data_IF_331310489861
#
_entry.id   IF_331310489861
#
_cell.length_a   1.000
_cell.length_b   1.000
_cell.length_c   1.000
_cell.angle_alpha   90.00
_cell.angle_beta   90.00
_cell.angle_gamma   90.00
#
_symmetry.space_group_name_H-M   'P 1'
#
loop_
_entity.id
_entity.type
_entity.pdbx_description
1 polymer ?
#
# COMPACT_ATOMS: atom_id res chain seq x y z
N UNK A 1 -13.91 -17.53 -21.81
CA UNK A 1 -13.91 -16.70 -20.90
C UNK A 1 -12.49 -16.83 -19.60
N UNK A 2 -11.94 -17.78 -19.47
CA UNK A 2 -11.11 -17.66 -18.37
C UNK A 2 -9.48 -16.86 -18.94
N UNK A 3 -8.99 -17.21 -20.62
CA UNK A 3 -7.89 -16.31 -20.63
C UNK A 3 -7.86 -14.77 -20.41
N UNK A 4 -8.90 -14.14 -19.68
CA UNK A 4 -8.71 -12.44 -20.00
C UNK A 4 -8.68 -12.14 -18.64
N UNK A 5 -8.80 -12.86 -17.41
CA UNK A 5 -8.61 -12.28 -16.18
C UNK A 5 -6.94 -12.86 -15.79
N UNK A 6 -6.61 -13.91 -15.97
CA UNK A 6 -5.13 -14.19 -15.55
C UNK A 6 -4.15 -13.16 -16.69
N UNK A 7 -4.76 -12.75 -17.86
CA UNK A 7 -4.03 -11.26 -18.36
C UNK A 7 -3.61 -10.35 -17.89
N UNK A 8 -5.14 -9.81 -16.84
CA UNK A 8 -5.11 -8.53 -16.42
C UNK A 8 -4.21 -8.94 -15.29
N UNK A 9 -4.05 -10.05 -14.17
CA UNK A 9 -3.29 -10.03 -13.34
C UNK A 9 -1.41 -10.38 -13.78
N UNK A 10 -1.40 -10.93 -15.10
CA UNK A 10 -0.43 -11.00 -15.15
C UNK A 10 0.04 -9.16 -15.53
N UNK A 11 -0.56 -8.72 -15.92
CA UNK A 11 -0.27 -7.55 -16.46
C UNK A 11 -0.02 -6.47 -15.29
N UNK A 12 -0.88 -6.52 -14.21
CA UNK A 12 -0.40 -6.19 -12.74
C UNK A 12 0.58 -6.00 -12.03
N UNK A 13 0.78 -7.71 -12.19
CA UNK A 13 2.26 -8.31 -12.13
C UNK A 13 3.18 -7.87 -12.65
N UNK A 14 3.56 -7.75 -13.92
CA UNK A 14 4.69 -7.36 -14.76
C UNK A 14 4.94 -5.34 -14.10
N UNK A 15 3.93 -4.77 -14.15
CA UNK A 15 3.74 -3.30 -13.75
C UNK A 15 3.97 -3.43 -12.49
N UNK A 16 3.57 -3.95 -11.36
CA UNK A 16 4.19 -3.66 -9.56
C UNK A 16 5.40 -4.64 -9.35
N UNK A 17 6.23 -5.62 -10.36
CA UNK A 17 7.07 -6.36 -9.54
C UNK A 17 8.26 -5.20 -8.61
N UNK A 18 8.75 -4.28 -10.06
CA UNK A 18 10.03 -3.55 -9.53
C UNK A 18 9.38 -2.81 -8.64
N UNK A 19 8.68 -2.55 -8.11
CA UNK A 19 7.68 -1.27 -7.34
C UNK A 19 7.67 -2.13 -5.78
N UNK A 20 7.05 -3.67 -5.70
CA UNK A 20 6.98 -5.08 -4.78
C UNK A 20 8.11 -5.10 -4.47
N UNK A 21 9.28 -5.22 -5.27
CA UNK A 21 10.66 -5.58 -5.09
C UNK A 21 11.08 -4.35 -4.15
N UNK A 22 10.81 -3.10 -3.92
CA UNK A 22 11.23 -1.85 -3.89
C UNK A 22 11.07 -2.02 -2.42
N UNK A 23 9.16 -2.00 -2.23
CA UNK A 23 8.53 -2.15 -1.24
C UNK A 23 9.32 -3.16 0.13
N UNK A 24 9.98 -4.50 -0.37
CA UNK A 24 10.45 -5.19 0.64
C UNK A 24 11.70 -5.05 1.24
N UNK A 25 12.59 -4.49 -0.12
CA UNK A 25 13.84 -3.89 0.43
C UNK A 25 13.60 -2.78 1.29
N UNK A 26 12.91 -1.66 1.23
CA UNK A 26 12.77 -0.70 2.19
C UNK A 26 12.44 -0.65 3.55
N UNK A 27 11.74 -2.11 3.65
CA UNK A 27 11.29 -2.68 5.10
C UNK A 27 12.29 -3.67 5.59
N UNK A 28 13.45 -4.03 5.10
CA UNK A 28 14.92 -4.57 5.35
C UNK A 28 14.91 -6.14 4.63
N UNK A 29 13.56 -6.31 3.89
CA UNK A 29 14.14 -7.79 3.54
C UNK A 29 15.26 -7.67 2.10
N UNK A 30 15.18 -7.01 2.14
CA UNK A 30 16.66 -7.13 0.97
C UNK A 30 17.04 -8.47 0.11
N UNK A 31 17.66 -9.41 0.72
CA UNK A 31 17.66 -11.04 0.70
C UNK A 31 16.41 -11.54 -0.07
N UNK A 32 14.93 -11.56 0.61
CA UNK A 32 14.49 -12.32 0.48
C UNK A 32 13.06 -11.62 -0.83
N UNK A 33 13.86 -10.24 -0.68
CA UNK A 33 12.58 -9.02 -1.84
C UNK A 33 12.46 -10.18 -2.95
N UNK A 34 12.94 -10.62 -3.74
CA UNK A 34 12.97 -11.77 -4.78
C UNK A 34 11.54 -12.42 -4.28
N UNK A 35 11.63 -13.39 -3.78
CA UNK A 35 10.99 -14.08 -3.17
C UNK A 35 9.54 -13.69 -2.20
N UNK A 36 9.97 -12.94 -1.98
CA UNK A 36 8.59 -12.15 -1.43
C UNK A 36 7.70 -11.46 -2.48
N UNK A 37 8.48 -11.23 -3.27
CA UNK A 37 7.70 -10.83 -4.82
C UNK A 37 6.88 -12.03 -5.79
N UNK A 38 7.35 -12.77 -5.38
CA UNK A 38 7.09 -14.20 -6.09
C UNK A 38 5.77 -14.77 -5.08
N UNK A 39 5.94 -15.05 -3.88
CA UNK A 39 4.99 -15.56 -2.92
C UNK A 39 3.78 -14.60 -2.69
N UNK A 40 4.05 -13.59 -2.96
CA UNK A 40 2.61 -11.96 -2.98
C UNK A 40 1.92 -12.36 -4.44
N UNK A 41 2.85 -12.97 -5.46
CA UNK A 41 1.96 -13.18 -6.96
C UNK A 41 1.40 -14.70 -6.86
N UNK A 42 1.87 -16.05 -5.88
CA UNK A 42 1.11 -17.32 -5.96
C UNK A 42 -0.04 -16.68 -4.82
N UNK A 43 0.00 -15.72 -3.69
CA UNK A 43 -0.95 -15.66 -3.04
C UNK A 43 -2.64 -14.74 -3.70
N UNK A 44 -1.72 -13.82 -4.93
CA UNK A 44 -2.94 -13.66 -5.40
C UNK A 44 -3.46 -13.85 -6.63
N UNK A 45 -2.77 -15.22 -7.30
CA UNK A 45 -3.48 -16.39 -8.27
C UNK A 45 -4.44 -17.19 -7.75
N UNK A 46 -3.71 -17.64 -6.40
CA UNK A 46 -5.19 -19.02 -5.44
C UNK A 46 -5.80 -17.95 -5.09
N UNK A 47 -5.92 -16.49 -5.10
CA UNK A 47 -7.46 -15.92 -4.21
C UNK A 47 -7.79 -15.99 -5.68
N UNK A 48 -7.13 -15.78 -6.97
CA UNK A 48 -7.95 -15.27 -8.37
C UNK A 48 -8.58 -17.21 -8.51
N UNK A 49 -8.17 -18.03 -7.86
CA UNK A 49 -8.70 -19.43 -8.19
C UNK A 49 -10.08 -19.73 -7.44
N UNK A 50 -10.02 -19.59 -6.06
CA UNK A 50 -10.84 -19.90 -5.24
C UNK A 50 -11.95 -18.55 -4.94
N UNK A 51 -11.65 -17.14 -5.33
CA UNK A 51 -12.58 -16.01 -5.59
C UNK A 51 -13.11 -15.78 -7.25
N UNK A 52 -12.68 -16.18 -8.11
CA UNK A 52 -12.87 -15.62 -9.53
C UNK A 52 -12.41 -14.09 -9.57
N UNK A 53 -13.92 -13.64 -10.11
CA UNK A 53 -13.88 -12.02 -10.51
C UNK A 53 -14.48 -11.39 -8.77
N UNK A 54 -14.45 -12.34 -7.88
CA UNK A 54 -14.90 -11.32 -6.29
C UNK A 54 -14.03 -10.14 -5.91
N UNK A 55 -12.80 -10.51 -6.62
CA UNK A 55 -11.94 -8.92 -5.95
C UNK A 55 -11.56 -8.38 -6.86
N UNK A 56 -13.07 -7.61 -6.76
CA UNK A 56 -13.48 -5.71 -7.11
C UNK A 56 -11.77 -4.63 -7.52
N UNK A 57 -10.60 -5.59 -6.32
CA UNK A 57 -9.82 -4.52 -6.63
C UNK A 57 -8.47 -5.40 -6.49
N UNK A 58 -8.02 -5.60 -7.98
CA UNK A 58 -6.84 -6.34 -7.67
C UNK A 58 -5.22 -5.78 -6.79
N UNK A 59 -5.60 -4.03 -7.04
CA UNK A 59 -4.17 -3.67 -6.72
C UNK A 59 -4.07 -3.37 -5.51
N UNK A 60 -5.30 -3.23 -4.70
CA UNK A 60 -5.48 -2.55 -3.22
C UNK A 60 -5.21 -4.35 -2.59
N UNK A 61 -5.70 -5.44 -3.46
CA UNK A 61 -5.32 -6.72 -2.89
C UNK A 61 -3.77 -7.69 -2.79
N UNK A 62 -3.00 -7.26 -3.94
CA UNK A 62 -1.82 -7.37 -3.59
C UNK A 62 -0.84 -6.51 -3.00
N UNK A 63 -0.97 -5.19 -3.01
CA UNK A 63 -0.56 -4.40 -1.78
C UNK A 63 -0.81 -4.75 -0.64
N UNK A 64 -2.13 -5.29 -0.13
CA UNK A 64 -2.47 -6.23 1.15
C UNK A 64 -1.53 -7.37 1.34
N UNK A 65 -1.59 -8.27 0.41
CA UNK A 65 -0.56 -9.38 0.53
C UNK A 65 0.92 -8.79 0.73
N UNK A 66 1.43 -8.02 0.32
CA UNK A 66 2.85 -7.64 0.22
C UNK A 66 3.03 -7.26 1.47
N UNK A 67 1.90 -6.33 2.06
CA UNK A 67 2.46 -5.85 3.24
C UNK A 67 1.95 -6.71 4.72
N UNK A 68 1.34 -8.15 4.26
CA UNK A 68 1.43 -9.10 5.46
C UNK A 68 2.63 -9.69 4.76
N UNK A 69 3.13 -10.14 3.93
CA UNK A 69 4.33 -10.82 3.73
C UNK A 69 5.63 -10.20 4.50
N UNK A 70 5.53 -8.87 4.33
CA UNK A 70 6.61 -7.82 5.39
C UNK A 70 6.27 -8.18 6.58
N UNK A 71 5.04 -8.31 7.11
CA UNK A 71 4.84 -8.43 8.67
C UNK A 71 5.64 -9.45 9.01
N UNK A 72 4.96 -10.66 8.39
CA UNK A 72 5.42 -12.04 8.63
C UNK A 72 7.16 -12.35 8.75
N UNK A 73 7.60 -12.08 7.93
CA UNK A 73 9.07 -11.33 7.57
C UNK A 73 9.50 -10.87 8.88
N UNK A 74 9.02 -9.57 9.43
CA UNK A 74 9.58 -8.28 10.35
C UNK A 74 9.41 -9.21 11.68
N UNK A 75 8.41 -9.92 11.46
CA UNK A 75 8.28 -10.86 13.14
C UNK A 75 9.43 -11.77 13.12
N UNK A 76 9.59 -12.88 12.18
CA UNK A 76 10.51 -13.46 12.03
C UNK A 76 11.90 -13.53 12.16
N UNK A 77 12.32 -11.89 11.94
CA UNK A 77 12.93 -11.09 11.75
C UNK A 77 13.02 -10.21 13.27
N UNK A 78 12.55 -10.69 14.35
CA UNK A 78 12.44 -10.03 15.06
C UNK A 78 12.29 -8.37 15.73
N UNK A 79 12.19 -7.94 14.44
CA UNK A 79 11.92 -6.85 13.80
C UNK A 79 10.93 -6.20 14.58
N UNK A 80 10.35 -4.94 14.78
CA UNK A 80 8.94 -4.87 15.50
C UNK A 80 8.08 -4.88 14.95
N UNK A 81 6.29 -5.31 15.22
CA UNK A 81 5.09 -5.69 14.36
C UNK A 81 5.28 -4.52 13.73
N UNK A 82 4.45 -4.11 12.64
CA UNK A 82 3.43 -3.41 11.91
C UNK A 82 2.30 -3.51 12.20
N UNK A 83 1.92 -2.48 12.67
CA UNK A 83 0.29 -2.99 13.33
C UNK A 83 -0.54 -2.45 12.21
N UNK A 84 -1.88 -3.78 12.32
CA UNK A 84 -2.64 -4.50 11.45
C UNK A 84 -3.63 -3.38 11.33
N UNK A 85 -3.84 -2.60 12.27
CA UNK A 85 -5.01 -1.64 12.13
C UNK A 85 -5.28 -0.70 11.01
N UNK A 86 -4.05 -0.04 10.52
CA UNK A 86 -4.07 0.75 9.50
C UNK A 86 -4.28 0.24 7.80
N UNK A 87 -4.08 -0.99 7.77
CA UNK A 87 -4.47 -2.09 7.19
C UNK A 87 -5.88 -1.75 5.86
N UNK A 88 -6.89 -2.20 7.00
CA UNK A 88 -8.00 -1.63 6.39
C UNK A 88 -8.41 -0.67 6.23
N UNK A 89 -7.62 0.70 6.60
CA UNK A 89 -8.11 1.88 6.43
C UNK A 89 -7.09 2.14 4.59
N UNK A 90 -6.27 1.47 4.41
CA UNK A 90 -5.47 1.78 3.05
C UNK A 90 -5.85 1.10 2.07
N UNK A 91 -6.13 -0.01 1.95
CA UNK A 91 -6.92 -1.03 1.47
C UNK A 91 -8.26 -0.40 1.06
N UNK A 92 -9.20 -0.09 1.94
CA UNK A 92 -10.19 1.03 1.49
C UNK A 92 -9.55 1.99 0.63
N UNK A 93 -9.16 2.60 0.88
CA UNK A 93 -8.59 3.55 0.39
C UNK A 93 -8.00 3.17 -1.01
N UNK A 94 -7.51 2.31 -1.87
CA UNK A 94 -7.19 2.07 -2.62
C UNK A 94 -8.11 1.16 -3.34
N UNK A 95 -9.30 0.42 -2.88
CA UNK A 95 -10.57 -0.40 -3.03
C UNK A 95 -11.12 0.35 -3.40
N UNK A 96 -11.68 1.83 -2.57
CA UNK A 96 -12.63 2.73 -2.97
C UNK A 96 -12.40 3.80 -4.39
N UNK A 97 -11.31 2.83 -5.17
CA UNK A 97 -10.80 2.98 -6.69
C UNK A 97 -11.43 2.20 -7.99
N UNK A 98 -12.48 1.83 -7.80
CA UNK A 98 -12.97 1.13 -9.16
C UNK A 98 -12.83 1.83 -10.38
N UNK A 99 -12.42 1.84 -11.19
CA UNK A 99 -12.06 0.75 -12.62
C UNK A 99 -10.95 0.87 -13.31
N UNK A 100 -10.99 0.29 -14.60
CA UNK A 100 -9.78 -0.16 -14.68
C UNK A 100 -8.94 0.64 -15.55
N UNK A 101 -8.27 1.79 -15.30
CA UNK A 101 -7.58 3.27 -15.57
C UNK A 101 -6.76 3.22 -16.75
N UNK A 102 -7.38 4.45 -17.54
CA UNK A 102 -6.86 4.70 -18.62
C UNK A 102 -6.18 5.36 -17.93
N UNK A 103 -4.48 5.69 -18.84
CA UNK A 103 -3.33 6.56 -18.23
C UNK A 103 -3.72 8.26 -17.71
N UNK A 104 -4.73 8.35 -18.46
CA UNK A 104 -5.37 9.62 -17.78
C UNK A 104 -5.64 9.96 -16.29
N UNK A 105 -6.58 8.70 -16.36
CA UNK A 105 -7.43 9.02 -14.97
C UNK A 105 -6.13 8.36 -13.52
N UNK A 106 -4.83 7.77 -13.89
CA UNK A 106 -3.78 7.57 -13.33
C UNK A 106 -2.66 8.99 -12.91
N UNK A 107 -2.60 9.74 -13.79
CA UNK A 107 -2.72 10.95 -13.84
C UNK A 107 -3.47 11.82 -12.70
N UNK A 108 -4.62 12.17 -12.81
CA UNK A 108 -5.75 12.71 -12.59
C UNK A 108 -5.52 12.23 -10.92
N UNK A 109 -5.42 10.80 -11.13
CA UNK A 109 -5.41 10.12 -9.62
C UNK A 109 -4.14 11.06 -8.39
N UNK A 110 -2.73 10.81 -8.81
CA UNK A 110 -1.80 11.22 -8.63
C UNK A 110 -1.92 12.81 -8.56
N UNK A 111 -2.03 13.55 -9.08
CA UNK A 111 -1.83 15.06 -8.88
C UNK A 111 -3.10 15.17 -7.75
N UNK A 112 -4.20 14.67 -7.75
CA UNK A 112 -5.20 14.65 -6.37
C UNK A 112 -4.14 14.00 -5.51
N UNK A 113 -4.15 13.36 -5.05
CA UNK A 113 -3.00 13.15 -4.35
C UNK A 113 -2.05 14.01 -4.06
N UNK A 114 -1.13 14.69 -4.77
CA UNK A 114 -0.40 15.51 -4.39
C UNK A 114 -0.62 17.06 -3.95
N UNK A 115 -1.85 17.14 -4.32
CA UNK A 115 -2.67 18.34 -3.83
C UNK A 115 -3.24 17.95 -2.03
N UNK A 116 -3.92 16.82 -2.18
CA UNK A 116 -3.90 16.35 -0.79
C UNK A 116 -2.92 16.71 0.36
N UNK A 117 -1.64 15.88 -0.61
CA UNK A 117 -0.62 15.79 1.01
C UNK A 117 0.01 17.29 0.76
N UNK A 118 0.07 18.00 -0.35
CA UNK A 118 0.22 19.52 0.42
C UNK A 118 -0.71 20.27 1.36
N UNK A 119 -1.86 20.03 1.62
CA UNK A 119 -3.20 20.09 2.58
C UNK A 119 -2.68 19.85 3.77
N UNK A 120 -2.04 18.66 4.17
CA UNK A 120 -1.29 18.15 4.97
C UNK A 120 -0.31 19.08 5.85
N UNK A 121 0.05 18.85 7.47
CA UNK A 121 0.67 19.50 8.06
C UNK A 121 1.75 18.92 7.64
N UNK A 122 3.15 20.04 7.68
CA UNK A 122 4.44 19.16 7.06
C UNK A 122 5.02 18.11 7.93
N UNK A 123 4.96 17.88 8.93
CA UNK A 123 5.08 16.30 9.75
C UNK A 123 4.47 15.61 9.70
N UNK A 124 2.85 15.92 9.42
CA UNK A 124 2.20 14.37 9.03
C UNK A 124 2.14 13.85 7.50
N UNK A 125 2.45 14.58 6.99
CA UNK A 125 2.70 14.70 5.51
C UNK A 125 4.09 14.02 5.33
N UNK A 126 5.74 14.52 6.18
CA UNK A 126 6.84 14.23 5.72
C UNK A 126 6.61 12.45 6.78
N UNK A 127 5.75 11.89 8.16
CA UNK A 127 5.41 11.28 8.64
C UNK A 127 5.20 9.84 7.48
N UNK A 128 4.10 10.18 6.39
CA UNK A 128 3.36 9.58 5.82
C UNK A 128 4.53 9.14 4.59
N UNK A 129 5.63 9.91 4.18
CA UNK A 129 6.20 9.72 3.26
C UNK A 129 7.39 9.12 3.66
N UNK A 130 7.90 9.02 4.88
CA UNK A 130 8.78 8.26 5.58
C UNK A 130 8.02 6.51 5.36
N UNK A 131 7.37 6.19 6.18
CA UNK A 131 6.06 5.24 6.54
C UNK A 131 5.97 4.56 4.96
N UNK A 132 5.48 5.00 4.11
CA UNK A 132 5.19 4.46 2.79
C UNK A 132 5.50 4.28 1.85
N UNK A 133 6.72 5.62 1.75
CA UNK A 133 7.65 6.39 0.19
C UNK A 133 8.87 5.34 1.11
N UNK A 134 9.20 5.76 2.12
CA UNK A 134 10.86 5.15 2.08
C UNK A 134 10.26 3.65 2.90
N UNK A 135 9.29 3.10 3.33
CA UNK A 135 9.23 2.31 4.60
C UNK A 135 9.75 2.15 5.62
N UNK A 136 9.59 2.86 6.20
CA UNK A 136 10.73 2.81 7.94
C UNK A 136 9.20 2.77 8.86
N UNK A 137 10.17 1.83 9.67
CA UNK A 137 8.89 1.23 10.89
C UNK A 137 8.76 3.00 11.46
N UNK A 138 7.64 2.68 12.79
CA UNK A 138 7.29 3.64 13.17
C UNK A 138 8.40 4.44 14.77
N UNK A 139 9.07 3.48 14.64
CA UNK A 139 10.75 3.34 15.44
C UNK A 139 11.71 4.34 14.84
N UNK A 140 11.78 3.92 13.55
CA UNK A 140 13.09 4.13 12.97
C UNK A 140 12.71 6.16 12.36
N UNK A 141 11.25 6.29 12.27
CA UNK A 141 10.64 7.61 11.81
C UNK A 141 10.55 8.37 13.17
N UNK A 142 10.13 7.92 14.10
CA UNK A 142 10.19 8.23 15.49
C UNK A 142 11.62 9.03 15.90
N UNK A 143 12.62 7.74 15.65
CA UNK A 143 14.01 8.62 16.27
C UNK A 143 14.80 9.50 15.23
N UNK A 144 13.96 9.56 13.64
CA UNK A 144 14.69 10.37 13.00
C UNK A 144 13.65 11.77 13.38
N UNK A 145 13.06 11.96 13.74
CA UNK A 145 12.27 12.76 13.53
C UNK A 145 11.91 13.53 15.44
N UNK A 146 12.90 13.04 16.51
CA UNK A 146 13.07 13.02 17.87
C UNK A 146 11.40 13.33 18.32
N UNK A 147 10.99 12.33 18.31
CA UNK A 147 9.42 12.19 18.38
C UNK A 147 9.01 10.65 18.80
N UNK A 148 8.39 10.63 19.78
CA UNK A 148 7.57 8.85 20.38
C UNK A 148 7.07 8.67 18.70
N UNK A 149 7.43 7.28 19.03
CA UNK A 149 6.49 6.15 18.23
C UNK A 149 4.57 6.90 17.96
N UNK A 150 4.07 6.78 19.58
CA UNK A 150 2.93 7.23 19.83
C UNK A 150 2.47 8.04 18.70
N UNK A 151 3.59 9.42 18.73
CA UNK A 151 3.70 10.16 17.88
C UNK A 151 3.01 10.53 16.67
N UNK A 152 4.15 9.12 16.19
CA UNK A 152 3.76 8.62 14.76
C UNK A 152 2.92 8.20 14.69
N UNK A 153 2.40 7.49 15.06
CA UNK A 153 0.98 6.57 14.89
C UNK A 153 -0.09 7.77 14.85
N UNK A 154 0.00 8.91 15.89
CA UNK A 154 -0.90 9.67 15.55
C UNK A 154 -0.70 10.84 14.45
N UNK A 155 0.09 10.90 13.59
CA UNK A 155 0.51 11.65 12.42
C UNK A 155 0.21 10.94 11.42
N UNK A 156 -0.18 9.38 11.52
CA UNK A 156 -0.24 8.49 10.12
C UNK A 156 -1.43 8.26 10.30
N UNK A 157 -2.80 7.99 11.49
CA UNK A 157 -3.89 8.31 11.93
C UNK A 157 -4.46 9.21 10.84
N UNK A 158 -3.98 10.86 11.24
CA UNK A 158 -4.90 11.50 10.81
C UNK A 158 -4.56 12.12 9.42
N UNK A 159 -3.59 11.71 8.92
CA UNK A 159 -2.49 12.06 7.69
C UNK A 159 -3.99 10.69 6.60
N UNK A 160 -4.09 9.51 7.00
CA UNK A 160 -5.20 8.16 6.48
C UNK A 160 -6.22 9.41 6.84
N UNK A 161 -6.46 10.05 7.46
CA UNK A 161 -8.58 10.10 7.67
C UNK A 161 -8.23 11.08 6.85
N UNK A 162 -7.67 12.12 6.93
CA UNK A 162 -7.89 13.39 5.97
C UNK A 162 -7.78 13.13 4.36
N UNK A 163 -6.83 11.90 3.89
CA UNK A 163 -7.21 11.00 2.76
C UNK A 163 -8.37 10.83 2.33
N UNK A 164 -8.80 10.06 3.45
CA UNK A 164 -10.27 9.45 3.75
C UNK A 164 -11.53 10.20 3.32
N UNK A 165 -11.69 11.34 3.82
CA UNK A 165 -12.12 12.57 3.59
C UNK A 165 -12.35 12.84 2.03
N UNK A 166 -10.64 13.39 1.58
CA UNK A 166 -10.90 14.06 0.52
C UNK A 166 -11.17 13.38 -0.91
N UNK A 167 -11.25 11.54 -0.56
CA UNK A 167 -12.00 10.52 -1.38
C UNK A 167 -12.89 10.43 -1.23
N UNK A 168 -13.82 10.98 -0.11
CA UNK A 168 -15.44 10.88 0.25
C UNK A 168 -15.97 12.56 -0.61
N UNK A 169 -15.17 12.99 -0.67
CA UNK A 169 -15.66 14.73 -0.83
C UNK A 169 -15.63 14.91 -2.30
N UNK A 170 -14.92 13.90 -2.91
CA UNK A 170 -14.79 14.09 -4.27
C UNK A 170 -15.81 13.60 -4.99
N UNK A 171 -16.77 13.00 -4.43
CA UNK A 171 -18.19 12.14 -4.69
C UNK A 171 -18.00 11.90 -6.08
N UNK A 172 -16.67 11.14 -6.35
CA UNK A 172 -16.72 10.00 -7.55
C UNK A 172 -16.01 8.38 -6.09
N UNK A 173 -17.10 7.23 -6.60
CA UNK A 173 -16.48 6.20 -6.17
C UNK A 173 -15.23 6.27 -7.07
N UNK A 174 -14.33 5.88 -6.58
CA UNK A 174 -12.99 6.08 -7.06
C UNK A 174 -13.09 5.08 -8.44
#
# INVERSE_FOLDING_TARGET
MKANVSRAWTQVFTQHGSVLRGFFVRRGAKEDAEDLVQETYLRLLRAQQDQGEGIANPEAYLYTVALNLAREQAVRRKQAPLQIEEMEQFSQLLAAGEDVEDAAHRQQRQQRLQALLATLPERTCAVLVMQYRDGLSYKQIAERMGVSAHMVKKHVVRGLSACRQAVADSGESW
#
